data_IF_063667582975
#
_entry.id   IF_063667582975
#
_cell.length_a   1.000
_cell.length_b   1.000
_cell.length_c   1.000
_cell.angle_alpha   90.00
_cell.angle_beta   90.00
_cell.angle_gamma   90.00
#
_symmetry.space_group_name_H-M   'P 1'
#
loop_
_entity.id
_entity.type
_entity.pdbx_description
1 polymer ?
#
# COMPACT_ATOMS: atom_id res chain seq x y z
N UNK A 1 -8.26 30.66 -6.81
CA UNK A 1 -7.96 28.70 -5.90
C UNK A 1 -7.69 28.33 -7.04
N UNK A 2 -6.75 27.69 -7.18
CA UNK A 2 -5.95 26.89 -8.22
C UNK A 2 -6.61 25.56 -8.68
N UNK A 3 -7.63 25.74 -9.70
CA UNK A 3 -8.30 24.57 -10.64
C UNK A 3 -7.28 22.89 -10.23
N UNK A 4 -6.56 23.01 -11.01
CA UNK A 4 -5.87 21.69 -10.41
C UNK A 4 -6.02 21.40 -8.52
N UNK A 5 -6.20 22.24 -8.19
CA UNK A 5 -5.61 21.85 -6.49
C UNK A 5 -7.74 21.24 -6.00
N UNK A 6 -8.44 21.77 -6.61
CA UNK A 6 -10.19 21.74 -6.55
C UNK A 6 -9.77 20.11 -7.22
N UNK A 7 -9.71 20.03 -8.47
CA UNK A 7 -9.86 18.39 -8.98
C UNK A 7 -9.18 16.97 -8.04
N UNK A 8 -7.98 17.89 -7.73
CA UNK A 8 -7.16 16.79 -7.13
C UNK A 8 -7.54 16.00 -5.71
N UNK A 9 -8.51 17.73 -5.08
CA UNK A 9 -9.26 16.80 -3.61
C UNK A 9 -10.47 16.03 -3.81
N UNK A 10 -11.06 16.75 -5.01
CA UNK A 10 -12.52 15.91 -5.21
C UNK A 10 -12.07 14.57 -5.64
N UNK A 11 -10.98 14.21 -6.27
CA UNK A 11 -10.61 13.21 -6.98
C UNK A 11 -9.97 12.00 -5.77
N UNK A 12 -9.49 12.75 -4.38
CA UNK A 12 -8.85 12.26 -2.99
C UNK A 12 -10.24 11.66 -2.50
N UNK A 13 -11.40 12.24 -2.37
CA UNK A 13 -12.31 12.21 -1.73
C UNK A 13 -13.31 11.36 -2.34
N UNK A 14 -13.13 11.34 -3.56
CA UNK A 14 -14.22 9.95 -4.43
C UNK A 14 -12.98 8.73 -4.54
N UNK A 15 -11.84 8.46 -4.19
CA UNK A 15 -11.07 7.08 -4.24
C UNK A 15 -11.22 6.82 -2.98
N UNK A 16 -10.96 7.44 -1.92
CA UNK A 16 -11.13 7.05 -0.73
C UNK A 16 -12.82 6.52 -0.10
N UNK A 17 -14.07 7.05 -0.80
CA UNK A 17 -15.24 6.72 -0.62
C UNK A 17 -15.21 5.35 -1.34
N UNK A 18 -14.46 5.27 -2.58
CA UNK A 18 -14.43 3.99 -3.52
C UNK A 18 -13.89 2.71 -2.32
N UNK A 19 -12.79 3.27 -2.07
CA UNK A 19 -12.11 1.99 -0.99
C UNK A 19 -12.81 1.35 -0.15
N UNK A 20 -13.51 2.68 0.70
CA UNK A 20 -13.75 2.62 2.24
C UNK A 20 -15.07 1.05 1.93
N UNK A 21 -15.80 1.29 0.73
CA UNK A 21 -16.74 0.01 0.42
C UNK A 21 -16.46 -1.56 -0.34
N UNK A 22 -14.74 -1.31 -0.46
CA UNK A 22 -13.98 -2.50 -0.79
C UNK A 22 -14.14 -3.28 0.26
N UNK A 23 -13.64 -4.61 0.39
CA UNK A 23 -13.44 -5.79 1.61
C UNK A 23 -12.00 -5.33 1.56
N UNK A 24 -11.20 -5.41 3.13
CA UNK A 24 -10.27 -4.70 2.94
C UNK A 24 -8.92 -6.17 3.63
N UNK A 25 -10.02 -7.39 3.90
CA UNK A 25 -9.67 -8.70 3.51
C UNK A 25 -8.22 -8.99 2.46
N UNK A 26 -8.27 -8.39 1.37
CA UNK A 26 -7.25 -8.69 0.04
C UNK A 26 -5.96 -8.82 0.58
N UNK A 27 -5.69 -9.99 0.81
CA UNK A 27 -3.75 -9.66 0.92
C UNK A 27 -2.90 -9.72 -0.29
N UNK A 28 -1.93 -8.87 -0.11
CA UNK A 28 -0.80 -7.63 -1.06
C UNK A 28 0.25 -8.68 -1.10
N UNK A 29 1.01 -9.86 -0.18
CA UNK A 29 1.57 -10.72 -0.81
C UNK A 29 1.81 -11.39 -2.08
N UNK A 30 1.20 -11.61 -2.88
CA UNK A 30 1.68 -11.83 -4.57
C UNK A 30 2.37 -11.13 -4.94
N UNK A 31 3.37 -9.49 -4.91
CA UNK A 31 3.53 -8.94 -5.33
C UNK A 31 5.10 -8.84 -5.24
N UNK A 32 5.36 -10.09 -3.91
CA UNK A 32 6.52 -10.16 -3.57
C UNK A 32 7.37 -11.28 -4.33
N UNK A 33 6.58 -11.76 -5.81
CA UNK A 33 7.21 -12.56 -6.92
C UNK A 33 7.84 -11.61 -7.82
N UNK A 34 7.61 -10.31 -7.60
CA UNK A 34 8.42 -9.74 -8.68
C UNK A 34 9.66 -9.12 -8.74
N UNK A 35 10.20 -9.17 -9.94
CA UNK A 35 12.02 -8.88 -9.65
C UNK A 35 12.65 -7.82 -8.74
N UNK A 36 11.73 -7.11 -8.52
CA UNK A 36 12.15 -6.03 -7.63
C UNK A 36 12.06 -6.02 -6.27
N UNK A 37 11.27 -6.95 -5.64
CA UNK A 37 10.96 -7.62 -4.28
C UNK A 37 12.14 -8.24 -4.28
N UNK A 38 12.47 -9.49 -5.04
CA UNK A 38 13.30 -10.18 -5.11
C UNK A 38 14.59 -9.70 -5.13
N UNK A 39 14.99 -8.69 -6.10
CA UNK A 39 16.61 -8.29 -5.75
C UNK A 39 16.95 -7.19 -4.71
N UNK A 40 15.74 -6.82 -4.16
CA UNK A 40 15.87 -6.01 -2.89
C UNK A 40 16.13 -5.68 -1.91
N UNK A 41 17.33 -5.84 -1.03
CA UNK A 41 17.28 -5.95 0.07
C UNK A 41 16.69 -5.58 1.53
N UNK A 42 16.45 -4.35 0.93
CA UNK A 42 16.09 -3.35 1.98
C UNK A 42 14.71 -2.82 1.75
N UNK A 43 13.74 -2.64 1.88
CA UNK A 43 12.21 -2.21 1.18
C UNK A 43 11.39 -1.24 2.02
N UNK A 44 11.34 -0.09 1.70
CA UNK A 44 10.42 0.95 1.78
C UNK A 44 9.08 0.73 2.35
N UNK A 45 8.79 0.58 3.27
CA UNK A 45 7.20 0.20 3.65
C UNK A 45 6.07 0.97 4.30
N UNK A 46 5.25 0.74 5.20
CA UNK A 46 4.29 1.30 5.70
C UNK A 46 3.42 0.71 6.16
N UNK A 47 2.96 1.37 7.71
CA UNK A 47 1.99 0.83 8.43
C UNK A 47 0.44 1.55 7.76
N UNK A 48 -0.55 0.41 6.80
CA UNK A 48 -1.56 1.10 6.87
C UNK A 48 -2.47 1.61 7.70
N UNK A 49 -3.85 2.73 7.51
CA UNK A 49 -4.61 3.25 8.20
C UNK A 49 -5.47 3.63 7.67
N UNK A 50 -6.89 3.31 8.21
CA UNK A 50 -7.80 4.50 7.35
C UNK A 50 -8.65 3.14 6.15
N UNK A 51 -8.48 3.99 4.97
CA UNK A 51 -9.07 3.29 3.71
C UNK A 51 -8.06 2.56 2.53
N UNK A 52 -6.63 2.74 3.31
CA UNK A 52 -5.40 1.92 2.58
C UNK A 52 -5.20 0.67 2.70
N UNK A 53 -5.13 0.07 1.39
CA UNK A 53 -4.84 -1.27 1.69
C UNK A 53 -3.62 -1.96 2.37
N UNK A 54 -3.86 -3.22 3.39
CA UNK A 54 -3.42 -3.70 3.96
C UNK A 54 -2.39 -4.45 3.73
N UNK A 55 -1.43 -3.74 4.24
CA UNK A 55 -0.19 -4.25 4.62
C UNK A 55 0.78 -4.92 5.63
N UNK A 56 0.31 -5.71 6.42
CA UNK A 56 0.39 -6.29 7.88
C UNK A 56 1.07 -7.47 6.91
N UNK A 57 0.24 -8.00 6.18
CA UNK A 57 0.18 -9.89 5.95
C UNK A 57 1.84 -9.50 5.02
N UNK A 58 1.95 -9.14 3.84
CA UNK A 58 3.49 -8.57 3.28
C UNK A 58 3.99 -7.71 3.72
N UNK A 59 4.21 -7.22 5.11
CA UNK A 59 5.49 -6.92 5.85
C UNK A 59 5.73 -7.85 6.82
N UNK A 60 5.08 -8.47 7.25
CA UNK A 60 5.42 -10.25 7.57
C UNK A 60 6.40 -11.57 6.86
N UNK A 61 5.59 -11.01 5.57
CA UNK A 61 6.02 -12.27 4.63
C UNK A 61 7.47 -11.68 4.03
N UNK A 62 7.70 -10.43 3.70
CA UNK A 62 8.56 -9.71 3.41
C UNK A 62 10.03 -10.19 4.63
N UNK A 63 9.54 -10.10 5.70
CA UNK A 63 10.56 -10.50 7.57
C UNK A 63 11.41 -11.61 6.58
N UNK A 64 10.00 -12.65 6.92
CA UNK A 64 9.82 -13.62 7.07
C UNK A 64 11.01 -14.19 5.23
N UNK A 65 10.97 -13.81 4.26
CA UNK A 65 11.65 -13.86 3.60
C UNK A 65 13.59 -13.46 3.42
N UNK A 66 13.29 -12.61 4.87
CA UNK A 66 14.65 -11.86 4.84
C UNK A 66 15.03 -10.74 4.62
N UNK A 67 14.03 -10.32 4.33
CA UNK A 67 14.00 -8.72 3.52
C UNK A 67 14.42 -7.44 5.36
N UNK A 68 14.67 -6.52 4.94
CA UNK A 68 14.83 -5.60 6.08
C UNK A 68 13.61 -4.25 5.53
N UNK A 69 12.96 -4.14 6.24
CA UNK A 69 11.84 -3.18 6.39
C UNK A 69 12.12 -2.06 7.00
N UNK A 70 12.01 -0.83 6.47
CA UNK A 70 12.31 0.53 6.57
C UNK A 70 10.79 1.26 7.01
N UNK A 71 10.08 1.63 7.77
CA UNK A 71 8.89 1.59 8.32
C UNK A 71 8.51 3.42 8.31
#
# INVERSE_FOLDING_TARGET
MDIANSEKIELRKRFRSERSLRDRAESWTHIQNSSEFEAAKTIASYISYGDEPQTKDLNQALIKNGKELAL
#
